data_IF_246176961861
#
_entry.id   IF_246176961861
#
_cell.length_a   1.000
_cell.length_b   1.000
_cell.length_c   1.000
_cell.angle_alpha   90.00
_cell.angle_beta   90.00
_cell.angle_gamma   90.00
#
_symmetry.space_group_name_H-M   'P 1'
#
loop_
_entity.id
_entity.type
_entity.pdbx_description
1 polymer ?
#
# COMPACT_ATOMS: atom_id res chain seq x y z
N UNK A 1 19.31 3.96 13.18
CA UNK A 1 18.67 4.59 13.20
C UNK A 1 18.24 5.07 11.86
N UNK A 2 16.70 4.80 11.27
CA UNK A 2 16.43 5.34 10.15
C UNK A 2 16.19 7.12 10.37
N UNK A 3 16.90 8.23 9.44
CA UNK A 3 16.60 9.59 10.00
C UNK A 3 15.17 9.61 10.05
N UNK A 4 14.60 10.10 11.15
CA UNK A 4 13.10 11.11 11.68
C UNK A 4 13.43 11.81 11.09
N UNK A 5 12.61 11.95 9.89
CA UNK A 5 12.07 13.12 9.47
C UNK A 5 12.64 12.89 7.46
N UNK A 6 12.11 11.69 7.08
CA UNK A 6 11.71 12.11 5.27
C UNK A 6 10.07 11.63 4.60
N UNK A 7 8.74 11.34 5.68
CA UNK A 7 8.12 10.45 5.44
C UNK A 7 6.98 11.75 5.96
N UNK A 8 6.98 13.08 5.51
CA UNK A 8 6.24 14.14 5.72
C UNK A 8 5.08 15.05 4.61
N UNK A 9 4.43 15.62 4.61
CA UNK A 9 3.75 16.33 3.61
C UNK A 9 4.42 17.60 2.68
N UNK A 10 5.75 18.01 3.33
CA UNK A 10 6.80 18.56 2.69
C UNK A 10 7.89 18.24 1.82
N UNK A 11 8.31 17.20 2.28
CA UNK A 11 9.53 16.29 2.03
C UNK A 11 9.28 15.19 1.24
N UNK A 12 8.10 14.52 1.15
CA UNK A 12 7.36 13.36 0.84
C UNK A 12 6.57 14.22 -1.09
N UNK A 13 6.76 13.34 -1.90
CA UNK A 13 6.61 13.24 -3.35
C UNK A 13 5.22 13.32 -3.50
N UNK A 14 4.94 12.23 -2.84
CA UNK A 14 3.21 11.72 -2.66
C UNK A 14 2.53 12.80 -2.27
N UNK A 15 2.31 13.26 -1.21
CA UNK A 15 1.36 14.36 -0.85
C UNK A 15 1.41 15.74 -1.99
N UNK A 16 2.47 15.92 -3.21
CA UNK A 16 2.53 16.54 -4.23
C UNK A 16 1.52 15.62 -5.62
N UNK A 17 1.16 14.80 -5.58
CA UNK A 17 0.94 14.15 -6.86
C UNK A 17 -0.48 14.42 -7.38
N UNK A 18 -0.33 14.11 -8.74
CA UNK A 18 -1.83 14.62 -9.26
C UNK A 18 -3.31 13.51 -8.13
N UNK A 19 -2.55 12.33 -8.10
CA UNK A 19 -4.07 11.66 -7.03
C UNK A 19 -3.87 12.14 -5.61
N UNK A 20 -2.96 12.68 -4.92
CA UNK A 20 -3.46 13.18 -3.54
C UNK A 20 -4.09 14.86 -4.06
N UNK A 21 -3.84 15.21 -5.00
CA UNK A 21 -4.89 16.47 -4.85
C UNK A 21 -6.19 16.13 -5.51
N UNK A 22 -6.44 15.10 -7.03
CA UNK A 22 -7.28 15.10 -6.54
C UNK A 22 -8.36 14.35 -5.66
N UNK A 23 -8.20 13.60 -4.82
CA UNK A 23 -8.59 12.74 -3.69
C UNK A 23 -8.47 13.51 -2.57
N UNK A 24 -7.79 14.40 -2.51
CA UNK A 24 -7.77 15.46 -1.41
C UNK A 24 -7.61 17.15 -1.61
N UNK A 25 -8.46 17.47 -2.19
CA UNK A 25 -8.48 18.70 -2.54
C UNK A 25 -8.56 19.98 -2.23
N UNK A 26 -8.88 20.04 -0.55
CA UNK A 26 -9.37 20.88 0.50
C UNK A 26 -7.88 20.92 1.14
N UNK A 27 -6.64 20.11 0.82
CA UNK A 27 -5.79 19.67 1.61
C UNK A 27 -5.85 19.52 3.19
N UNK A 28 -7.09 18.69 3.39
CA UNK A 28 -7.91 18.09 4.67
C UNK A 28 -6.25 17.66 5.60
N UNK A 29 -6.48 17.44 7.00
CA UNK A 29 -4.56 17.08 7.73
C UNK A 29 -5.14 15.49 7.30
N UNK A 30 -3.72 14.77 8.16
CA UNK A 30 -3.63 13.58 7.02
C UNK A 30 -3.02 12.66 8.46
N UNK A 31 -3.75 11.80 8.23
CA UNK A 31 -2.75 10.35 8.45
C UNK A 31 -1.87 9.62 8.63
N UNK A 32 -0.62 9.60 8.50
CA UNK A 32 0.32 9.34 7.76
C UNK A 32 1.29 7.67 8.26
N UNK A 33 1.93 6.79 7.97
CA UNK A 33 3.31 6.30 8.86
C UNK A 33 3.76 5.68 7.31
N UNK A 34 5.25 5.17 7.77
CA UNK A 34 5.87 4.44 6.63
C UNK A 34 6.94 3.30 7.53
N UNK A 35 7.07 2.17 7.34
CA UNK A 35 7.58 1.71 7.07
C UNK A 35 8.47 0.91 6.23
N UNK A 36 9.78 0.76 6.43
CA UNK A 36 10.78 0.63 5.59
C UNK A 36 11.57 -0.90 6.25
N UNK A 37 11.70 -1.57 5.23
CA UNK A 37 12.97 -2.80 5.41
C UNK A 37 14.00 -3.00 4.17
N UNK A 38 14.92 -3.01 4.64
CA UNK A 38 16.34 -3.45 3.54
C UNK A 38 16.74 -4.53 3.90
N UNK A 39 16.75 -5.61 2.48
CA UNK A 39 17.73 -6.75 2.75
C UNK A 39 18.91 -6.83 2.17
N UNK A 40 20.10 -7.52 2.27
CA UNK A 40 21.17 -7.77 1.37
C UNK A 40 20.48 -8.97 0.00
N UNK A 41 20.75 -8.45 -1.08
CA UNK A 41 20.44 -9.24 -2.12
C UNK A 41 20.41 -10.52 -2.51
N UNK A 42 21.76 -11.22 -1.61
CA UNK A 42 21.76 -12.44 -1.40
C UNK A 42 20.48 -12.99 -0.60
N UNK A 43 20.54 -12.44 0.25
CA UNK A 43 19.15 -12.82 0.73
C UNK A 43 17.42 -13.44 0.28
N UNK A 44 17.52 -12.67 -0.90
CA UNK A 44 16.35 -12.27 -1.84
C UNK A 44 16.33 -13.45 -3.10
N UNK A 45 15.42 -14.06 -3.30
CA UNK A 45 15.03 -15.19 -4.58
C UNK A 45 15.80 -14.91 -5.39
N UNK A 46 16.77 -15.30 -5.86
CA UNK A 46 17.66 -14.24 -7.34
C UNK A 46 16.93 -14.15 -8.78
N UNK A 47 16.04 -15.01 -9.04
CA UNK A 47 14.73 -14.70 -10.32
C UNK A 47 14.27 -12.54 -10.12
N UNK A 48 14.19 -12.37 -9.06
CA UNK A 48 13.74 -11.51 -8.25
C UNK A 48 15.13 -10.11 -8.65
N UNK A 49 15.99 -10.60 -8.38
CA UNK A 49 16.98 -9.12 -8.06
C UNK A 49 17.30 -9.46 -9.70
N UNK A 50 17.83 -10.34 -10.52
CA UNK A 50 18.15 -10.82 -11.88
C UNK A 50 17.02 -9.89 -12.88
N UNK A 51 15.27 -10.02 -12.13
CA UNK A 51 14.64 -9.39 -12.88
C UNK A 51 14.61 -7.35 -13.09
N UNK A 52 14.26 -7.29 -11.47
CA UNK A 52 14.97 -5.82 -10.92
C UNK A 52 16.36 -5.34 -11.56
N UNK A 53 17.20 -5.86 -11.69
CA UNK A 53 18.32 -5.14 -12.37
C UNK A 53 17.89 -5.02 -13.98
N UNK A 54 17.29 -5.82 -14.36
CA UNK A 54 16.66 -5.61 -16.30
C UNK A 54 15.78 -4.47 -15.72
N UNK A 55 15.18 -4.05 -15.00
CA UNK A 55 14.40 -2.99 -15.23
C UNK A 55 13.02 -3.45 -14.86
N UNK A 56 12.71 -4.73 -14.54
CA UNK A 56 11.08 -5.70 -14.37
C UNK A 56 11.10 -4.99 -12.83
N UNK A 57 9.27 -5.79 -13.14
CA UNK A 57 8.40 -5.53 -11.90
C UNK A 57 8.31 -6.50 -10.85
N UNK A 58 8.90 -7.87 -11.30
CA UNK A 58 8.77 -9.01 -10.17
C UNK A 58 8.78 -8.65 -8.94
N UNK A 59 10.20 -7.85 -8.52
CA UNK A 59 10.26 -7.45 -7.04
C UNK A 59 9.16 -6.91 -6.30
N UNK A 60 8.50 -5.51 -6.82
CA UNK A 60 7.82 -4.74 -5.96
C UNK A 60 6.60 -5.70 -6.57
N UNK A 61 6.14 -6.45 -7.32
CA UNK A 61 4.87 -7.55 -7.30
C UNK A 61 4.98 -8.33 -6.62
N UNK A 62 6.22 -9.41 -6.09
CA UNK A 62 6.36 -10.52 -5.18
C UNK A 62 6.18 -9.77 -3.56
N UNK A 63 6.94 -8.54 -3.75
CA UNK A 63 6.82 -7.45 -2.31
C UNK A 63 5.15 -7.23 -2.07
N UNK A 64 4.09 -7.05 -2.69
CA UNK A 64 3.00 -7.07 -2.69
C UNK A 64 1.77 -8.26 -2.63
N UNK A 65 2.51 -9.19 -3.07
CA UNK A 65 2.08 -10.58 -3.16
C UNK A 65 2.39 -11.10 -1.98
N UNK A 66 3.41 -10.82 -0.91
CA UNK A 66 3.77 -11.20 0.30
C UNK A 66 2.63 -10.25 1.16
N UNK A 67 2.38 -8.95 1.11
CA UNK A 67 1.41 -8.56 1.94
C UNK A 67 0.18 -8.68 1.69
N UNK A 68 -0.26 -9.11 0.63
CA UNK A 68 -1.87 -9.01 0.75
C UNK A 68 -2.12 -11.03 0.60
N UNK A 69 -1.43 -11.44 0.00
CA UNK A 69 -1.51 -12.96 0.15
C UNK A 69 -0.95 -13.29 1.29
N UNK A 70 -0.33 -12.49 2.33
CA UNK A 70 0.33 -13.38 3.56
C UNK A 70 -0.43 -13.65 4.77
N UNK A 71 0.22 -14.05 5.38
CA UNK A 71 -0.75 -14.33 7.15
C UNK A 71 -0.69 -12.86 8.16
N UNK A 72 -0.29 -11.61 7.69
CA UNK A 72 -0.04 -10.12 8.25
C UNK A 72 -1.50 -9.85 7.49
N UNK A 73 -1.84 -9.84 6.65
CA UNK A 73 -3.57 -9.82 6.04
C UNK A 73 -5.00 -10.31 6.34
N UNK A 74 -4.15 -11.36 6.99
CA UNK A 74 -5.00 -13.01 7.15
C UNK A 74 -6.39 -12.46 7.83
N UNK A 75 -6.26 -11.46 8.71
CA UNK A 75 -7.53 -11.04 9.86
C UNK A 75 -8.35 -10.54 8.88
N UNK A 76 -7.68 -9.19 8.47
CA UNK A 76 -8.52 -8.29 7.95
C UNK A 76 -9.42 -8.98 6.72
N UNK A 77 -8.84 -9.53 5.27
CA UNK A 77 -8.76 -10.34 4.33
C UNK A 77 -10.49 -10.89 4.73
N UNK A 78 -10.43 -11.84 5.61
CA UNK A 78 -11.44 -12.75 6.59
C UNK A 78 -12.31 -11.66 6.62
N UNK A 79 -12.31 -10.45 7.36
CA UNK A 79 -13.51 -9.58 7.55
C UNK A 79 -13.83 -9.14 6.11
N UNK A 80 -13.23 -8.39 5.89
CA UNK A 80 -13.42 -7.69 4.49
C UNK A 80 -14.46 -9.15 3.16
N UNK A 81 -13.52 -9.94 3.28
CA UNK A 81 -14.17 -11.38 2.49
C UNK A 81 -15.77 -11.32 3.10
N UNK A 82 -15.97 -11.52 4.50
CA UNK A 82 -17.55 -11.70 4.92
C UNK A 82 -18.17 -10.94 4.44
N UNK A 83 -17.77 -9.85 4.85
CA UNK A 83 -18.41 -8.51 5.16
C UNK A 83 -18.99 -7.86 3.35
N UNK A 84 -18.15 -8.32 2.08
CA UNK A 84 -18.22 -7.53 1.42
C UNK A 84 -18.08 -8.32 -0.38
N UNK A 85 -17.22 -9.88 0.12
CA UNK A 85 -17.52 -10.96 -1.03
C UNK A 85 -18.56 -11.14 -1.42
N UNK A 86 -19.14 -11.19 -3.10
CA UNK A 86 -20.39 -11.77 -3.54
C UNK A 86 -20.05 -11.91 -4.82
N UNK A 87 -21.12 -12.63 -5.98
CA UNK A 87 -20.57 -13.07 -7.42
C UNK A 87 -21.44 -11.99 -8.18
N UNK A 88 -21.98 -11.20 -7.41
CA UNK A 88 -22.45 -9.95 -8.49
C UNK A 88 -21.71 -8.74 -8.84
N UNK A 89 -20.99 -7.92 -7.84
CA UNK A 89 -20.89 -6.77 -7.45
C UNK A 89 -18.85 -6.72 -7.31
N UNK A 90 -18.47 -7.47 -6.65
CA UNK A 90 -17.32 -7.98 -6.35
C UNK A 90 -16.49 -9.18 -7.09
N UNK A 91 -16.97 -9.99 -7.91
CA UNK A 91 -16.29 -11.35 -7.86
C UNK A 91 -15.24 -11.11 -9.23
N UNK A 92 -15.28 -9.68 -9.46
CA UNK A 92 -13.71 -9.81 -10.31
C UNK A 92 -12.48 -9.31 -9.24
N UNK A 93 -12.83 -8.75 -8.04
CA UNK A 93 -11.78 -8.51 -7.03
C UNK A 93 -11.02 -9.93 -6.93
N UNK A 94 -9.69 -9.71 -6.25
CA UNK A 94 -8.97 -10.49 -5.23
C UNK A 94 -9.24 -10.88 -4.08
N UNK A 95 -9.49 -12.07 -3.84
CA UNK A 95 -10.21 -12.55 -2.44
C UNK A 95 -9.55 -13.35 -1.89
N UNK A 96 -8.85 -14.41 -2.57
CA UNK A 96 -7.77 -15.75 -1.84
C UNK A 96 -6.34 -15.19 -1.85
N UNK A 97 -5.98 -16.12 -1.26
CA UNK A 97 -5.07 -15.88 -0.73
C UNK A 97 -3.82 -16.33 -1.95
N UNK A 98 -4.65 -17.37 -3.01
CA UNK A 98 -3.62 -17.75 -4.00
C UNK A 98 -4.01 -16.35 -5.57
N UNK A 99 -5.37 -15.54 -5.59
CA UNK A 99 -5.54 -15.10 -6.15
C UNK A 99 -4.76 -13.83 -5.81
N UNK A 100 -4.46 -13.36 -5.08
CA UNK A 100 -3.51 -12.43 -4.64
C UNK A 100 -2.13 -13.01 -4.52
N UNK A 101 -1.56 -13.74 -4.51
CA UNK A 101 -0.12 -14.36 -4.88
C UNK A 101 0.32 -14.39 -6.23
N UNK A 102 -0.88 -14.45 -6.88
CA UNK A 102 -0.53 -14.57 -8.63
C UNK A 102 -0.77 -13.19 -9.30
N UNK A 103 -1.21 -12.01 -8.98
CA UNK A 103 -1.58 -11.00 -9.64
C UNK A 103 -0.28 -10.63 -9.28
N UNK A 104 -0.05 -9.55 -10.49
CA UNK A 104 0.55 -8.71 -10.74
C UNK A 104 0.49 -7.07 -10.70
N UNK A 105 -0.85 -7.18 -10.13
CA UNK A 105 -1.46 -5.94 -9.21
C UNK A 105 -1.37 -4.35 -11.02
N UNK A 106 -2.11 -5.13 -11.93
CA UNK A 106 -2.12 -3.96 -12.68
C UNK A 106 -2.96 -2.67 -12.39
N UNK A 107 -3.12 -1.42 -12.98
CA UNK A 107 -3.69 -0.66 -12.82
C UNK A 107 -5.15 -0.97 -12.96
N UNK A 108 -6.19 -1.08 -11.85
CA UNK A 108 -7.89 -1.01 -12.00
C UNK A 108 -7.73 -2.45 -10.94
N UNK A 109 -6.63 -2.72 -10.66
CA UNK A 109 -6.87 -4.40 -9.86
C UNK A 109 -7.27 -3.94 -8.36
N UNK A 110 -8.54 -4.64 -8.04
CA UNK A 110 -9.44 -4.01 -7.16
C UNK A 110 -9.03 -5.53 -6.37
N UNK A 111 -9.26 -5.14 -4.50
CA UNK A 111 -8.31 -5.89 -3.53
C UNK A 111 -9.27 -5.75 -2.46
N UNK A 112 -9.90 -7.11 -1.85
CA UNK A 112 -11.22 -7.51 -0.80
C UNK A 112 -12.31 -6.02 -0.82
N UNK A 113 -12.57 -4.96 -2.02
CA UNK A 113 -13.44 -4.70 -2.07
C UNK A 113 -13.11 -3.33 -0.97
N UNK A 114 -11.80 -2.83 -0.79
CA UNK A 114 -11.23 -1.68 -0.19
C UNK A 114 -9.79 -1.23 -0.58
N UNK A 115 -8.96 -1.50 -1.56
CA UNK A 115 -8.33 -1.35 -2.51
C UNK A 115 -8.51 -1.14 -3.92
N UNK A 116 -7.87 -0.18 -4.38
CA UNK A 116 -8.09 -0.06 -5.97
C UNK A 116 -6.42 0.13 -6.58
N UNK A 117 -5.91 -0.76 -7.25
CA UNK A 117 -4.43 -0.24 -8.09
C UNK A 117 -4.68 1.45 -8.65
N UNK A 118 -4.30 2.08 -8.63
CA UNK A 118 -4.33 3.83 -9.54
C UNK A 118 -3.05 3.97 -10.51
N UNK A 119 -1.94 3.22 -9.97
CA UNK A 119 -0.85 3.55 -10.75
C UNK A 119 0.54 2.28 -10.81
N UNK A 120 1.07 1.90 -11.80
CA UNK A 120 2.42 0.57 -11.37
C UNK A 120 3.57 1.18 -12.11
N UNK A 121 4.28 1.32 -11.46
CA UNK A 121 5.69 1.22 -12.40
C UNK A 121 6.61 -0.13 -11.31
N UNK A 122 8.02 -0.14 -12.64
CA UNK A 122 8.91 -1.56 -11.82
C UNK A 122 8.80 -1.35 -10.42
N UNK A 123 9.24 -0.40 -9.83
CA UNK A 123 9.60 -0.16 -8.47
C UNK A 123 8.28 0.20 -7.22
N UNK A 124 6.97 0.74 -8.06
CA UNK A 124 6.12 0.98 -6.99
C UNK A 124 4.60 0.51 -7.77
N UNK A 125 3.59 0.18 -6.36
CA UNK A 125 2.22 0.23 -7.03
C UNK A 125 1.41 1.16 -5.77
N UNK A 126 0.97 1.80 -6.59
CA UNK A 126 -0.10 3.21 -5.86
C UNK A 126 -1.51 2.35 -5.97
N UNK A 127 -1.84 2.68 -4.72
CA UNK A 127 -3.35 2.10 -4.39
C UNK A 127 -3.62 3.01 -4.09
N UNK A 128 -5.50 2.66 -3.92
CA UNK A 128 -6.33 4.12 -2.83
C UNK A 128 -6.95 3.37 -1.99
N UNK A 129 -7.37 3.53 -0.84
CA UNK A 129 -7.87 3.10 0.25
C UNK A 129 -8.48 3.95 1.46
N UNK A 130 -9.24 3.24 2.23
CA UNK A 130 -10.09 3.96 3.08
C UNK A 130 -11.31 4.24 2.64
N UNK A 131 -12.09 3.27 1.53
CA UNK A 131 -13.34 2.80 1.44
C UNK A 131 -13.24 1.80 0.06
N UNK A 132 -14.70 1.56 -0.68
CA UNK A 132 -15.13 0.58 -1.37
C UNK A 132 -14.45 1.09 -3.18
N UNK A 133 -13.72 0.31 -4.03
CA UNK A 133 -13.58 0.50 -4.58
C UNK A 133 -14.70 1.45 -5.87
N UNK A 134 -15.91 0.81 -5.58
CA UNK A 134 -17.89 0.64 -5.89
C UNK A 134 -18.04 2.56 -5.93
N UNK A 135 -17.54 2.94 -4.43
CA UNK A 135 -17.84 3.99 -4.01
C UNK A 135 -17.36 5.12 -4.37
N UNK A 136 -17.69 6.18 -5.64
CA UNK A 136 -17.05 7.33 -5.83
C UNK A 136 -15.90 6.86 -5.96
N UNK A 137 -15.79 5.87 -7.43
CA UNK A 137 -14.35 5.54 -8.18
C UNK A 137 -13.74 6.99 -8.56
N UNK A 138 -14.15 7.44 -9.08
CA UNK A 138 -13.64 9.00 -9.74
C UNK A 138 -13.91 10.28 -9.14
N UNK A 139 -14.10 10.61 -7.70
CA UNK A 139 -14.66 11.60 -6.73
C UNK A 139 -13.89 11.55 -5.56
N UNK A 140 -14.03 12.09 -4.59
CA UNK A 140 -13.57 12.58 -3.34
C UNK A 140 -14.82 11.28 -2.25
N UNK A 141 -14.17 10.73 -1.37
CA UNK A 141 -14.81 9.84 -0.45
C UNK A 141 -15.31 10.81 0.66
N UNK A 142 -15.63 10.09 1.98
CA UNK A 142 -15.46 10.29 3.63
C UNK A 142 -15.03 9.97 4.01
N UNK A 143 -14.11 8.80 3.61
CA UNK A 143 -12.71 8.32 4.19
C UNK A 143 -12.02 7.74 2.96
N UNK A 144 -10.68 8.17 2.87
CA UNK A 144 -9.97 8.22 1.77
C UNK A 144 -8.50 7.89 2.05
N UNK A 145 -7.68 7.56 0.70
CA UNK A 145 -6.64 6.97 1.31
C UNK A 145 -5.56 6.81 0.09
N UNK A 146 -4.10 6.88 -0.06
CA UNK A 146 -3.04 6.65 -0.65
C UNK A 146 -2.46 5.59 0.17
N UNK A 147 -1.78 4.42 -0.23
CA UNK A 147 -0.76 3.58 -0.01
C UNK A 147 0.09 3.11 -1.19
N UNK A 148 1.37 3.62 -0.95
CA UNK A 148 2.08 2.85 -1.95
C UNK A 148 3.47 1.80 -1.15
N UNK A 149 3.52 1.02 -2.01
CA UNK A 149 4.28 -0.23 -2.12
C UNK A 149 5.42 -0.13 -3.12
N UNK A 150 6.70 -0.07 -2.48
CA UNK A 150 7.71 0.23 -3.53
C UNK A 150 8.80 -0.81 -2.72
N UNK A 151 9.52 -1.38 -3.72
CA UNK A 151 10.52 -2.46 -3.89
C UNK A 151 12.22 -1.64 -4.85
N UNK A 152 13.34 -1.31 -3.92
CA UNK A 152 13.98 -0.56 -5.55
C UNK A 152 15.29 -1.42 -4.92
N UNK A 153 16.14 -2.08 -5.95
CA UNK A 153 17.60 -2.35 -5.34
C UNK A 153 18.49 -1.32 -5.53
N UNK A 154 19.53 -0.87 -4.50
CA UNK A 154 20.88 -0.77 -4.63
C UNK A 154 22.24 -1.64 -4.60
N UNK A 155 22.28 -2.28 -6.15
CA UNK A 155 23.37 -2.81 -6.64
C UNK A 155 24.54 -2.40 -5.86
N UNK A 156 25.02 -1.03 -6.22
CA UNK A 156 26.73 -0.71 -5.42
C UNK A 156 26.60 -1.15 -3.71
N UNK A 157 25.46 -0.50 -3.06
CA UNK A 157 25.07 -1.26 -1.45
C UNK A 157 25.02 -2.68 -1.15
N UNK A 158 24.98 -3.57 -1.96
CA UNK A 158 24.33 -5.03 -2.24
C UNK A 158 23.05 -4.82 -1.65
N UNK A 159 21.59 -4.20 -1.28
CA UNK A 159 21.14 -4.87 -0.54
C UNK A 159 19.42 -4.39 -1.57
N UNK A 160 18.65 -4.67 -0.94
CA UNK A 160 16.72 -4.15 -1.74
C UNK A 160 16.20 -3.75 -0.60
N UNK A 161 15.78 -2.21 -0.91
CA UNK A 161 14.93 -1.48 0.14
C UNK A 161 13.24 -1.68 -0.37
N UNK A 162 12.90 -2.35 0.75
CA UNK A 162 11.04 -2.20 0.71
C UNK A 162 10.48 -1.38 1.45
N UNK A 163 9.40 -0.48 1.14
CA UNK A 163 8.74 0.43 1.55
C UNK A 163 7.38 0.63 1.57
N UNK A 164 6.35 0.55 2.99
CA UNK A 164 5.03 0.77 2.51
C UNK A 164 5.02 2.21 3.42
N UNK A 165 4.15 3.11 2.58
CA UNK A 165 3.82 4.28 3.04
C UNK A 165 1.99 4.44 2.76
N UNK A 166 1.83 4.81 4.20
CA UNK A 166 0.29 5.54 3.86
C UNK A 166 -0.09 6.89 4.09
N UNK A 167 -1.26 7.21 3.64
CA UNK A 167 -1.82 8.77 3.94
C UNK A 167 -3.38 8.60 3.71
N UNK A 168 -3.60 8.49 4.66
CA UNK A 168 -4.93 8.73 5.32
C UNK A 168 -5.80 10.35 5.55
N UNK A 169 -6.86 10.36 4.76
CA UNK A 169 -7.34 11.92 4.96
C UNK A 169 -9.20 11.62 4.60
N UNK A 170 -9.71 12.49 4.65
CA UNK A 170 -11.08 12.75 4.69
C UNK A 170 -11.22 13.46 3.16
N UNK A 171 -11.35 12.94 2.48
CA UNK A 171 -11.65 12.75 1.28
C UNK A 171 -12.62 14.43 0.66
N UNK A 172 -14.18 13.89 1.14
CA UNK A 172 -15.64 14.58 1.07
C UNK A 172 -15.67 16.29 2.46
N UNK A 173 -15.22 17.18 1.82
CA UNK A 173 -16.04 18.04 2.47
C UNK A 173 -14.81 18.81 4.01
N UNK A 174 -15.52 19.65 4.73
CA UNK A 174 -14.18 19.79 5.92
C UNK A 174 -14.33 18.85 6.81
N UNK A 175 -13.38 18.78 7.51
CA UNK A 175 -13.21 18.04 8.54
C UNK A 175 -13.55 19.12 9.66
N UNK A 176 -14.47 18.70 11.04
CA UNK A 176 -14.69 19.01 11.90
C UNK A 176 -13.57 19.77 12.31
N UNK A 177 -12.63 19.36 12.80
CA UNK A 177 -11.12 20.20 13.27
C UNK A 177 -10.04 19.92 12.17
N UNK A 178 -9.70 20.81 11.83
CA UNK A 178 -8.53 20.76 10.67
C UNK A 178 -6.95 20.37 11.28
N UNK A 179 -7.11 20.70 12.92
CA UNK A 179 -5.85 20.16 13.84
C UNK A 179 -5.66 18.98 14.13
N UNK A 180 -6.74 18.19 13.43
CA UNK A 180 -6.37 16.84 13.75
C UNK A 180 -6.52 16.06 12.22
N UNK A 181 -5.54 14.96 12.28
CA UNK A 181 -5.90 13.76 11.15
C UNK A 181 -6.99 13.04 11.20
N UNK A 182 -7.63 11.70 10.60
CA UNK A 182 -8.73 11.18 10.36
C UNK A 182 -8.91 10.22 11.53
N UNK A 183 -7.35 9.79 11.79
CA UNK A 183 -7.43 8.76 13.07
C UNK A 183 -7.08 9.24 14.20
N UNK A 184 -7.48 8.55 15.07
CA UNK A 184 -7.18 8.96 16.91
C UNK A 184 -5.63 8.85 16.73
N UNK A 185 -4.72 9.23 18.30
CA UNK A 185 -3.52 9.11 18.22
C UNK A 185 -3.42 7.14 18.44
N UNK A 186 -4.49 6.76 19.10
CA UNK A 186 -4.49 4.74 19.38
C UNK A 186 -4.57 4.46 18.22
N UNK A 187 -5.49 5.02 17.00
CA UNK A 187 -5.14 4.13 15.98
C UNK A 187 -4.61 4.03 14.70
N UNK A 188 -4.09 5.28 14.66
CA UNK A 188 -2.56 5.60 13.77
C UNK A 188 -1.57 4.83 14.78
N UNK A 189 -1.26 4.69 15.86
CA UNK A 189 -0.04 3.73 16.63
C UNK A 189 -0.08 2.03 16.40
N UNK A 190 -1.98 1.57 16.12
CA UNK A 190 -2.51 0.30 15.91
C UNK A 190 -2.44 -0.02 14.73
N UNK A 191 -1.96 1.19 13.69
CA UNK A 191 -1.92 0.79 12.04
C UNK A 191 -0.47 0.95 11.98
N UNK A 192 0.51 1.32 12.70
CA UNK A 192 1.84 1.59 12.29
C UNK A 192 2.32 0.16 12.60
N UNK A 193 1.76 -0.42 13.95
CA UNK A 193 1.86 -1.96 14.22
C UNK A 193 1.37 -3.07 13.45
N UNK A 194 0.60 -2.79 12.36
CA UNK A 194 -0.21 -3.93 11.73
C UNK A 194 0.77 -3.32 10.42
N UNK A 195 1.00 -2.48 9.99
CA UNK A 195 2.04 -2.05 8.85
C UNK A 195 3.44 -2.74 8.84
N UNK A 196 3.84 -2.82 10.29
CA UNK A 196 5.14 -3.73 10.46
C UNK A 196 4.89 -4.76 10.65
N UNK A 197 3.71 -5.80 10.75
CA UNK A 197 3.23 -6.62 10.44
C UNK A 197 2.94 -7.26 9.36
N UNK A 198 2.62 -6.26 7.84
CA UNK A 198 2.29 -6.61 6.76
C UNK A 198 3.78 -6.67 6.12
N UNK A 199 4.62 -5.62 6.44
CA UNK A 199 6.10 -6.05 5.96
C UNK A 199 6.67 -7.02 6.52
N UNK A 200 6.42 -7.95 7.65
CA UNK A 200 7.76 -8.84 8.02
C UNK A 200 6.84 -9.88 7.50
N UNK A 201 5.55 -10.34 7.16
CA UNK A 201 4.56 -11.24 6.77
C UNK A 201 5.51 -11.16 5.00
N UNK A 202 5.31 -10.36 4.58
CA UNK A 202 5.79 -10.04 3.00
C UNK A 202 6.84 -10.32 2.76
N UNK A 203 8.03 -9.91 3.75
CA UNK A 203 9.33 -10.24 3.79
C UNK A 203 9.68 -11.78 3.81
N UNK A 204 8.74 -12.82 3.92
CA UNK A 204 8.79 -14.32 4.04
C UNK A 204 8.49 -14.96 1.89
N UNK A 205 7.73 -14.05 1.47
CA UNK A 205 7.52 -14.28 -0.02
C UNK A 205 8.92 -13.83 -1.16
N UNK A 206 10.01 -12.47 -0.07
CA UNK A 206 10.58 -12.20 -0.90
C UNK A 206 12.18 -12.57 -0.93
N UNK A 207 11.88 -13.63 0.59
CA UNK A 207 13.31 -13.89 0.80
C UNK A 207 13.50 -15.18 0.20
N UNK A 208 14.57 -16.07 -0.25
CA UNK A 208 14.78 -17.49 -0.50
C UNK A 208 15.32 -18.22 0.61
#
# INVERSE_FOLDING_TARGET
MTPLNQFTPTTEPLFQSSWYKKYNPLQNPTTHDECVRRLPLFKIRPELVEDAQKGGSKLVEAFSQGIWGGPGYTIQRLYLERKYRNDTTTAHQLWTPQDLKTSTYEKGTEITDHFVVLDKSPTSILIRCGDSPLHNPDTNRPSDGLFEISATTDLDKGFAEFRLKSIFYQGEGDPQDKTKGPMSPTMATMHQIYTKLWMESAMSHVKQ
#
